data_IF_030340652596
#
_entry.id   IF_030340652596
#
_cell.length_a   1.000
_cell.length_b   1.000
_cell.length_c   1.000
_cell.angle_alpha   90.00
_cell.angle_beta   90.00
_cell.angle_gamma   90.00
#
_symmetry.space_group_name_H-M   'P 1'
#
loop_
_entity.id
_entity.type
_entity.pdbx_description
1 polymer ?
#
# COMPACT_ATOMS: atom_id res chain seq x y z
N UNK A 1 4.45 -68.02 -15.61
CA UNK A 1 4.78 -67.01 -16.44
C UNK A 1 3.64 -65.93 -15.50
N UNK A 2 4.01 -64.78 -15.26
CA UNK A 2 3.03 -64.24 -14.47
C UNK A 2 3.19 -62.76 -14.82
N UNK A 3 2.11 -62.54 -15.48
CA UNK A 3 1.62 -61.03 -16.15
C UNK A 3 1.42 -60.34 -14.87
N UNK A 4 1.92 -59.20 -14.35
CA UNK A 4 1.71 -58.03 -13.32
C UNK A 4 1.36 -57.29 -14.01
N UNK A 5 -0.16 -56.84 -13.83
CA UNK A 5 -0.93 -55.57 -14.62
C UNK A 5 -1.31 -54.74 -14.03
N UNK A 6 -0.12 -53.46 -14.36
CA UNK A 6 0.16 -51.81 -13.81
C UNK A 6 -1.10 -51.06 -13.83
N UNK A 7 -1.72 -50.81 -13.01
CA UNK A 7 -2.73 -49.61 -13.13
C UNK A 7 -2.42 -48.12 -12.99
N UNK A 8 -2.24 -47.24 -13.40
CA UNK A 8 -1.47 -46.10 -13.69
C UNK A 8 -3.08 -45.11 -13.41
N UNK A 9 -3.09 -44.14 -12.50
CA UNK A 9 -3.74 -43.47 -11.97
C UNK A 9 -3.45 -42.47 -12.66
N UNK A 10 -4.23 -41.99 -13.77
CA UNK A 10 -4.22 -40.51 -14.10
C UNK A 10 -4.85 -39.49 -13.48
N UNK A 11 -4.16 -38.78 -12.97
CA UNK A 11 -4.39 -37.39 -12.59
C UNK A 11 -4.77 -36.40 -13.34
N UNK A 12 -6.49 -36.19 -13.62
CA UNK A 12 -6.60 -35.14 -14.03
C UNK A 12 -6.63 -34.09 -13.76
N UNK A 13 -5.38 -33.22 -13.73
CA UNK A 13 -4.92 -31.85 -13.54
C UNK A 13 -6.35 -30.87 -14.07
N UNK A 14 -7.57 -30.55 -13.25
CA UNK A 14 -7.91 -29.45 -13.95
C UNK A 14 -7.34 -28.05 -13.74
N UNK A 15 -7.29 -27.68 -15.10
CA UNK A 15 -6.39 -26.64 -15.61
C UNK A 15 -7.64 -25.52 -15.26
N UNK A 16 -7.63 -24.55 -14.23
CA UNK A 16 -8.39 -23.73 -14.17
C UNK A 16 -7.88 -22.73 -15.67
N UNK A 17 -8.48 -22.59 -16.50
CA UNK A 17 -8.66 -21.73 -17.37
C UNK A 17 -8.17 -20.13 -17.41
N UNK A 18 -7.28 -19.69 -16.07
CA UNK A 18 -7.03 -18.41 -15.92
C UNK A 18 -6.82 -17.51 -17.81
N UNK A 19 -8.28 -17.70 -18.28
CA UNK A 19 -8.15 -16.47 -19.16
C UNK A 19 -7.53 -14.92 -18.97
N UNK A 20 -5.99 -15.13 -19.60
CA UNK A 20 -5.26 -13.80 -19.42
C UNK A 20 -6.18 -12.84 -19.33
N UNK A 21 -6.88 -11.79 -18.56
CA UNK A 21 -7.95 -10.61 -19.28
C UNK A 21 -6.75 -9.87 -20.41
N UNK A 22 -7.78 -10.00 -21.65
CA UNK A 22 -7.68 -9.03 -22.66
C UNK A 22 -6.06 -8.14 -22.44
N UNK A 23 -5.13 -8.52 -23.14
CA UNK A 23 -3.96 -7.46 -22.76
C UNK A 23 -4.43 -6.25 -23.47
N UNK A 24 -4.91 -5.53 -22.60
CA UNK A 24 -4.56 -4.29 -22.92
C UNK A 24 -2.87 -3.52 -22.83
N UNK A 25 -2.51 -3.77 -23.82
CA UNK A 25 -0.88 -3.05 -24.43
C UNK A 25 -1.37 -1.99 -24.69
N UNK A 26 -0.94 -1.02 -23.02
CA UNK A 26 -0.99 0.30 -23.38
C UNK A 26 0.01 0.47 -24.37
N UNK A 27 0.27 1.15 -25.50
CA UNK A 27 1.60 1.92 -25.87
C UNK A 27 1.48 2.99 -25.85
N UNK A 28 2.59 2.74 -24.35
CA UNK A 28 3.07 4.23 -24.02
C UNK A 28 4.32 4.97 -24.47
N UNK A 29 3.83 5.87 -25.28
CA UNK A 29 5.29 6.18 -26.22
C UNK A 29 6.54 7.24 -25.54
N UNK A 30 7.19 6.50 -24.91
CA UNK A 30 8.74 6.72 -24.45
C UNK A 30 9.24 8.36 -24.03
N UNK A 31 9.24 9.17 -23.72
CA UNK A 31 9.96 10.15 -23.30
C UNK A 31 10.15 10.17 -21.18
N UNK A 32 10.82 8.93 -20.88
CA UNK A 32 11.00 9.26 -19.79
C UNK A 32 12.45 9.96 -19.50
N UNK A 33 12.40 11.38 -19.49
CA UNK A 33 13.42 12.18 -18.63
C UNK A 33 13.46 12.09 -17.28
N UNK A 34 14.62 11.36 -17.18
CA UNK A 34 15.24 11.55 -15.77
C UNK A 34 15.46 12.98 -15.31
N UNK A 35 14.87 13.62 -14.28
CA UNK A 35 14.94 14.99 -13.49
C UNK A 35 13.68 15.12 -12.58
N UNK A 36 14.00 14.04 -11.30
CA UNK A 36 13.18 14.83 -10.62
C UNK A 36 14.16 15.54 -9.23
N UNK A 37 14.11 16.52 -9.27
CA UNK A 37 13.90 17.48 -8.62
C UNK A 37 12.96 17.41 -7.54
N UNK A 38 12.52 16.89 -5.99
CA UNK A 38 11.92 17.15 -5.35
C UNK A 38 11.24 18.48 -5.37
N UNK A 39 9.76 18.41 -5.38
CA UNK A 39 8.79 19.85 -5.66
C UNK A 39 8.75 19.72 -3.61
N UNK A 40 9.54 21.07 -3.33
CA UNK A 40 8.91 21.27 -1.76
C UNK A 40 8.01 21.46 -2.20
N UNK A 41 7.31 20.96 -0.95
CA UNK A 41 5.62 21.30 -0.82
C UNK A 41 5.79 22.94 0.04
N UNK A 42 5.07 23.89 -0.31
CA UNK A 42 4.93 24.70 0.65
C UNK A 42 3.88 24.57 1.83
N UNK A 43 4.71 24.51 3.19
CA UNK A 43 3.81 24.75 4.34
C UNK A 43 3.43 23.26 5.47
N UNK A 44 5.25 22.99 6.13
CA UNK A 44 4.56 23.05 7.49
C UNK A 44 5.65 22.21 8.32
N UNK A 45 6.20 21.02 7.80
CA UNK A 45 7.40 20.54 8.02
C UNK A 45 8.46 20.19 6.89
N UNK A 46 9.99 19.99 7.15
CA UNK A 46 10.68 19.43 6.09
C UNK A 46 10.10 18.10 6.27
N UNK A 47 10.39 17.13 5.19
CA UNK A 47 9.97 15.75 5.02
C UNK A 47 10.44 14.37 5.96
N UNK A 48 11.98 14.88 6.47
CA UNK A 48 12.55 14.71 7.36
C UNK A 48 12.62 14.55 9.15
N UNK A 49 11.43 15.83 9.63
CA UNK A 49 10.87 16.10 10.71
C UNK A 49 9.93 14.36 10.92
N UNK A 50 9.13 14.18 10.14
CA UNK A 50 8.22 13.11 10.02
C UNK A 50 9.01 11.70 11.00
N UNK A 51 7.98 10.84 11.75
CA UNK A 51 8.64 10.01 12.18
C UNK A 51 8.14 8.94 11.07
N UNK A 52 9.56 7.77 11.07
CA UNK A 52 9.44 6.57 9.83
C UNK A 52 9.23 5.01 11.16
N UNK A 53 8.41 4.33 10.78
CA UNK A 53 8.13 3.10 11.06
C UNK A 53 9.46 2.66 11.45
N UNK A 54 9.99 2.12 12.73
CA UNK A 54 11.31 2.44 13.08
C UNK A 54 11.74 0.61 14.05
N UNK A 55 10.76 0.59 14.74
CA UNK A 55 11.00 -0.87 15.09
C UNK A 55 9.51 -1.64 15.12
N UNK A 56 9.60 -2.92 15.00
CA UNK A 56 7.86 -3.95 14.85
C UNK A 56 8.46 -5.10 15.42
N UNK A 57 8.06 -5.22 16.28
CA UNK A 57 8.25 -6.74 17.21
C UNK A 57 7.21 -7.58 17.74
N UNK A 58 7.70 -8.99 16.99
CA UNK A 58 6.55 -9.94 17.33
C UNK A 58 6.02 -10.11 18.43
N UNK A 59 5.25 -10.26 18.93
CA UNK A 59 4.29 -10.84 20.31
C UNK A 59 3.19 -11.86 20.10
N UNK A 60 3.07 -11.98 21.54
CA UNK A 60 2.28 -13.37 22.06
C UNK A 60 1.13 -12.48 22.23
N UNK A 61 -0.42 -13.04 22.76
CA UNK A 61 -1.31 -12.21 23.01
C UNK A 61 -1.09 -11.74 24.49
N UNK A 62 -0.06 -11.74 25.33
CA UNK A 62 0.33 -11.35 26.77
C UNK A 62 1.13 -9.96 26.37
N UNK A 63 1.74 -9.77 25.36
CA UNK A 63 2.85 -8.59 24.57
C UNK A 63 3.94 -9.17 24.76
N UNK A 64 4.46 -10.78 25.52
CA UNK A 64 5.93 -10.99 25.53
C UNK A 64 6.29 -11.12 23.61
N UNK A 65 7.24 -10.96 23.88
CA UNK A 65 8.23 -10.61 22.67
C UNK A 65 8.10 -12.17 21.90
N UNK A 66 7.82 -12.30 20.73
CA UNK A 66 8.21 -14.09 19.84
C UNK A 66 8.97 -13.70 18.43
N UNK A 67 9.18 -15.31 18.20
CA UNK A 67 9.46 -15.09 17.01
C UNK A 67 8.09 -14.76 15.76
N UNK A 68 8.65 -13.97 14.25
CA UNK A 68 7.85 -13.78 13.70
C UNK A 68 6.49 -14.82 13.42
N UNK A 69 7.07 -16.05 13.07
CA UNK A 69 5.95 -17.19 13.00
C UNK A 69 4.72 -17.80 14.15
N UNK A 70 5.33 -16.92 15.70
CA UNK A 70 4.12 -17.20 16.69
C UNK A 70 3.97 -15.74 17.06
N UNK A 71 4.07 -14.73 15.92
CA UNK A 71 3.31 -13.57 16.44
C UNK A 71 1.63 -13.94 16.05
N UNK A 72 1.19 -13.25 17.37
CA UNK A 72 -0.27 -12.58 17.05
C UNK A 72 -0.47 -11.20 17.05
N UNK A 73 0.30 -10.59 17.65
CA UNK A 73 0.10 -9.53 17.39
C UNK A 73 1.49 -9.03 17.42
N UNK A 74 1.71 -7.33 17.37
CA UNK A 74 3.15 -6.86 17.09
C UNK A 74 3.15 -5.34 17.90
N UNK A 75 4.48 -5.01 18.65
CA UNK A 75 5.01 -3.86 18.79
C UNK A 75 5.41 -2.77 17.90
N UNK A 76 4.63 -1.59 17.31
CA UNK A 76 4.73 -1.06 16.18
C UNK A 76 5.62 0.50 16.91
N UNK A 77 6.66 1.01 16.75
CA UNK A 77 7.59 2.17 17.53
C UNK A 77 8.23 2.98 16.14
N UNK A 78 7.72 4.60 16.48
CA UNK A 78 8.39 5.33 15.02
C UNK A 78 8.85 6.27 15.99
N UNK A 79 9.84 6.75 15.23
CA UNK A 79 10.59 7.69 15.83
C UNK A 79 10.87 8.97 14.25
N UNK A 80 11.15 9.89 14.98
CA UNK A 80 11.82 11.26 14.35
C UNK A 80 13.18 10.66 14.20
N UNK A 81 13.72 11.15 12.55
CA UNK A 81 14.83 10.85 11.88
C UNK A 81 15.72 12.38 12.46
N UNK A 82 15.45 13.39 12.62
CA UNK A 82 16.15 14.31 13.29
C UNK A 82 15.70 14.74 14.72
N UNK A 83 16.89 15.76 15.05
CA UNK A 83 16.22 16.23 16.85
C UNK A 83 15.15 17.12 16.64
N UNK A 84 14.42 16.92 17.57
CA UNK A 84 12.47 17.19 17.67
C UNK A 84 12.51 18.04 18.81
N UNK A 85 12.01 18.51 19.33
CA UNK A 85 11.34 19.35 20.69
C UNK A 85 10.67 17.61 21.52
N UNK A 86 11.54 17.88 22.76
CA UNK A 86 11.03 17.10 23.33
C UNK A 86 9.35 16.65 24.29
N UNK A 87 8.84 17.81 24.14
CA UNK A 87 7.31 18.16 24.64
C UNK A 87 6.31 18.42 23.53
N UNK A 88 6.83 18.73 22.39
CA UNK A 88 5.88 19.04 21.03
C UNK A 88 6.07 18.43 19.94
N UNK A 89 6.84 17.38 19.76
CA UNK A 89 8.25 16.88 18.49
C UNK A 89 7.51 16.72 17.55
N UNK A 90 6.44 16.51 17.02
CA UNK A 90 5.77 17.17 15.69
C UNK A 90 4.21 18.07 15.91
N UNK A 91 4.49 18.89 16.61
CA UNK A 91 3.57 20.25 16.91
C UNK A 91 2.27 19.41 16.96
N UNK A 92 1.46 19.76 15.98
CA UNK A 92 -0.10 20.12 16.33
C UNK A 92 -0.36 18.81 14.98
N UNK A 93 0.24 17.65 14.99
CA UNK A 93 -0.07 16.86 13.49
C UNK A 93 -0.54 15.50 14.86
N UNK A 94 -1.88 15.22 14.31
CA UNK A 94 -2.25 13.87 14.43
C UNK A 94 -2.13 12.67 13.92
N UNK A 95 -1.54 11.42 14.18
CA UNK A 95 -1.06 10.15 13.95
C UNK A 95 -1.54 8.69 14.20
N UNK A 96 -1.83 8.58 13.22
CA UNK A 96 -2.54 7.06 13.39
C UNK A 96 -2.15 5.65 12.72
N UNK A 97 -1.99 4.57 13.12
CA UNK A 97 -1.52 3.71 12.48
C UNK A 97 -2.84 2.55 11.73
N UNK A 98 -2.69 2.56 10.54
CA UNK A 98 -3.39 1.85 9.63
C UNK A 98 -2.70 0.37 8.97
N UNK A 99 -3.82 -0.29 8.39
CA UNK A 99 -2.88 -1.92 8.19
C UNK A 99 -3.88 -1.93 7.48
N UNK A 100 -3.03 -3.09 5.99
CA UNK A 100 -3.62 -3.90 5.13
C UNK A 100 -3.74 -5.38 5.54
N UNK A 101 -4.05 -5.95 5.63
CA UNK A 101 -4.19 -7.33 5.27
C UNK A 101 -4.09 -7.77 3.75
N UNK A 102 -3.83 -8.49 3.15
CA UNK A 102 -3.10 -9.75 1.23
C UNK A 102 -3.48 -8.34 0.71
N UNK A 103 -3.36 -7.29 0.91
CA UNK A 103 -3.86 -6.53 -0.16
C UNK A 103 -4.89 -5.97 -0.35
N UNK A 104 -6.05 -5.99 1.09
CA UNK A 104 -7.31 -5.39 1.98
C UNK A 104 -6.73 -3.94 1.24
N UNK A 105 -7.90 -3.09 1.56
CA UNK A 105 -8.18 -1.46 1.60
C UNK A 105 -7.06 -1.29 3.47
N UNK A 106 -6.69 -0.39 3.46
CA UNK A 106 -6.66 0.15 4.88
C UNK A 106 -7.43 0.51 5.92
N UNK A 107 -7.45 -0.29 6.72
CA UNK A 107 -8.06 0.11 8.21
C UNK A 107 -7.27 0.80 9.37
N UNK A 108 -8.10 1.64 9.96
CA UNK A 108 -7.80 2.05 11.18
C UNK A 108 -7.58 1.47 12.47
N UNK A 109 -6.19 1.35 12.80
CA UNK A 109 -6.00 0.30 14.10
C UNK A 109 -6.00 0.88 15.21
N UNK A 110 -5.06 1.87 15.57
CA UNK A 110 -4.75 2.71 16.65
C UNK A 110 -4.31 4.04 16.65
N UNK A 111 -4.28 4.30 17.50
CA UNK A 111 -3.96 6.21 18.33
C UNK A 111 -2.48 6.00 18.87
N UNK A 112 -1.57 6.46 18.28
CA UNK A 112 0.05 6.15 19.70
C UNK A 112 -0.27 6.43 20.94
N UNK A 113 0.63 6.01 21.96
CA UNK A 113 1.03 6.56 22.67
C UNK A 113 2.59 7.30 22.81
N UNK A 114 2.08 8.54 23.33
CA UNK A 114 3.78 9.45 23.25
C UNK A 114 4.38 8.75 24.68
N UNK A 115 5.41 8.62 24.28
CA UNK A 115 6.84 8.01 25.30
C UNK A 115 8.02 8.35 24.90
N UNK A 116 8.39 9.22 25.95
CA UNK A 116 9.92 9.82 26.00
C UNK A 116 10.70 8.73 25.78
N UNK A 117 11.45 8.08 25.15
CA UNK A 117 12.61 6.56 24.85
C UNK A 117 14.13 7.17 25.32
N UNK A 118 14.52 6.78 26.45
CA UNK A 118 16.09 7.10 27.48
C UNK A 118 16.75 6.01 26.96
N UNK A 119 18.48 6.53 26.51
CA UNK A 119 19.29 5.55 26.03
C UNK A 119 20.48 6.19 26.56
N UNK A 120 21.22 5.17 26.86
CA UNK A 120 22.85 5.53 27.51
C UNK A 120 23.21 6.85 26.98
N UNK A 121 22.83 7.06 25.90
CA UNK A 121 23.37 8.52 25.30
C UNK A 121 21.86 9.68 24.53
N UNK A 122 20.88 9.04 24.39
CA UNK A 122 19.84 9.86 23.99
C UNK A 122 18.70 9.55 24.47
N UNK A 123 17.96 11.08 24.46
CA UNK A 123 16.64 10.78 24.89
C UNK A 123 15.69 11.71 23.59
N UNK A 124 15.01 10.98 23.06
CA UNK A 124 13.78 11.23 22.34
C UNK A 124 12.59 10.72 22.63
N UNK A 125 11.48 11.64 21.75
CA UNK A 125 9.81 11.07 21.68
C UNK A 125 10.18 9.58 20.73
N UNK A 126 8.84 8.85 21.17
CA UNK A 126 8.77 7.75 19.91
C UNK A 126 6.93 7.98 19.89
N UNK A 127 6.64 7.32 18.86
CA UNK A 127 5.21 7.03 18.61
C UNK A 127 5.04 5.45 18.94
N UNK A 128 4.60 5.23 20.49
CA UNK A 128 4.25 3.70 20.29
C UNK A 128 2.71 3.02 19.99
N UNK A 129 2.41 1.92 19.62
CA UNK A 129 1.38 1.21 18.89
C UNK A 129 1.82 -0.36 19.69
N UNK A 130 0.87 -0.13 21.19
CA UNK A 130 1.11 -1.68 21.54
C UNK A 130 -0.29 -2.61 20.44
N UNK A 131 0.26 -4.13 20.89
CA UNK A 131 -0.81 -5.21 20.37
C UNK A 131 -1.58 -4.87 18.85
N UNK A 132 -0.69 -4.30 18.11
CA UNK A 132 -1.12 -4.33 16.48
C UNK A 132 -1.53 -5.63 16.07
N UNK A 133 -2.88 -5.96 15.56
CA UNK A 133 -2.98 -7.52 15.03
C UNK A 133 -2.22 -7.76 14.01
N UNK A 134 -1.25 -9.03 14.34
CA UNK A 134 -0.59 -9.86 13.09
C UNK A 134 -0.59 -11.18 13.32
N UNK A 135 -1.55 -11.97 13.39
CA UNK A 135 -1.77 -13.28 13.81
C UNK A 135 -0.75 -14.41 12.59
N UNK A 136 0.12 -14.02 12.53
CA UNK A 136 1.24 -14.93 11.60
C UNK A 136 1.11 -16.15 11.84
N UNK A 137 0.70 -16.61 13.16
CA UNK A 137 0.38 -17.80 13.99
C UNK A 137 -0.63 -18.48 13.77
N UNK A 138 -1.61 -18.26 13.51
CA UNK A 138 -2.74 -18.50 12.38
C UNK A 138 -2.95 -18.26 11.15
N UNK A 139 -2.16 -17.41 10.71
CA UNK A 139 -2.15 -17.51 9.03
C UNK A 139 -0.82 -16.95 8.62
N UNK A 140 -0.36 -18.02 8.46
CA UNK A 140 1.69 -17.85 8.25
C UNK A 140 1.48 -18.11 6.64
N UNK A 141 0.31 -17.12 6.05
CA UNK A 141 0.56 -16.85 4.44
C UNK A 141 0.35 -15.66 4.57
N UNK A 142 -0.63 -14.83 5.67
CA UNK A 142 -0.71 -13.37 5.33
C UNK A 142 0.49 -12.26 5.59
N UNK A 143 0.34 -11.64 4.74
CA UNK A 143 0.94 -9.98 4.40
C UNK A 143 -0.05 -9.40 5.21
N UNK A 144 0.61 -8.46 6.19
CA UNK A 144 0.28 -7.42 6.68
C UNK A 144 1.36 -6.16 6.25
N UNK A 145 0.38 -5.29 5.89
CA UNK A 145 0.85 -3.61 5.38
C UNK A 145 0.54 -2.68 6.86
N UNK A 146 1.74 -2.19 7.12
CA UNK A 146 1.64 -1.23 7.99
C UNK A 146 2.09 0.09 7.66
N UNK A 147 0.72 1.07 8.02
CA UNK A 147 1.30 2.23 7.71
C UNK A 147 1.16 3.41 8.55
N UNK A 148 2.00 4.20 8.92
CA UNK A 148 2.00 5.33 9.54
C UNK A 148 1.15 6.62 8.81
N UNK A 149 0.29 7.34 9.31
CA UNK A 149 0.11 8.42 8.83
C UNK A 149 -0.75 9.58 9.15
N UNK A 150 -1.50 10.35 8.91
CA UNK A 150 -2.59 11.44 9.93
C UNK A 150 -3.53 10.52 9.96
N UNK A 151 -4.68 10.88 11.31
CA UNK A 151 -6.08 10.48 11.55
C UNK A 151 -7.06 10.23 10.07
N UNK A 152 -6.71 11.01 8.97
CA UNK A 152 -8.07 11.50 8.27
C UNK A 152 -7.53 10.69 6.70
N UNK A 153 -6.44 9.33 6.54
CA UNK A 153 -6.15 9.31 5.44
C UNK A 153 -5.68 10.30 4.18
N UNK A 154 -5.10 11.55 4.37
CA UNK A 154 -4.45 12.42 3.62
C UNK A 154 -3.60 11.76 2.97
N UNK A 155 -2.54 11.58 4.61
CA UNK A 155 -1.07 11.57 4.26
C UNK A 155 -0.59 10.62 5.16
N UNK A 156 0.48 9.54 4.72
CA UNK A 156 1.00 8.69 4.79
C UNK A 156 2.69 9.23 4.99
N UNK A 157 2.97 8.69 5.93
CA UNK A 157 4.47 9.10 6.40
C UNK A 157 5.55 8.18 6.39
N UNK A 158 5.24 7.08 6.74
CA UNK A 158 5.99 5.31 6.34
C UNK A 158 5.27 4.09 6.60
N UNK A 159 5.54 3.70 5.80
CA UNK A 159 4.98 2.04 5.49
C UNK A 159 6.37 1.34 6.11
N UNK A 160 5.15 -0.12 5.84
CA UNK A 160 6.05 -1.57 6.34
C UNK A 160 5.34 -2.55 6.06
N UNK A 161 6.29 -4.17 5.76
CA UNK A 161 5.21 -5.31 5.75
C UNK A 161 5.86 -6.23 6.54
N UNK A 162 4.95 -6.96 7.41
CA UNK A 162 4.89 -7.68 8.26
C UNK A 162 4.34 -9.15 7.49
N UNK A 163 5.24 -10.09 7.49
CA UNK A 163 4.92 -11.51 6.99
C UNK A 163 6.51 -12.67 7.14
N UNK A 164 6.21 -13.64 6.88
CA UNK A 164 6.74 -14.91 6.80
C UNK A 164 7.79 -14.89 5.56
N UNK A 165 6.69 -14.30 4.68
CA UNK A 165 7.20 -14.19 3.13
C UNK A 165 6.34 -12.89 2.82
N UNK A 166 7.48 -11.97 2.64
CA UNK A 166 7.17 -10.29 2.01
C UNK A 166 7.21 -10.04 0.88
N UNK A 167 7.57 -11.01 -0.05
CA UNK A 167 7.69 -10.78 -1.94
C UNK A 167 6.06 -10.43 -2.21
N UNK A 168 6.07 -10.05 -3.22
CA UNK A 168 5.39 -9.46 -3.85
C UNK A 168 4.71 -10.96 -4.28
N UNK A 169 3.25 -10.45 -3.58
CA UNK A 169 1.92 -11.46 -3.93
C UNK A 169 1.18 -10.66 -5.37
N UNK A 170 1.03 -11.01 -6.31
CA UNK A 170 0.52 -10.52 -7.29
C UNK A 170 -0.76 -10.30 -6.94
N UNK A 171 -1.87 -8.70 -7.01
CA UNK A 171 -3.05 -9.04 -6.10
C UNK A 171 -3.93 -9.89 -6.83
N UNK A 172 -4.56 -10.98 -6.25
CA UNK A 172 -5.78 -11.53 -7.11
C UNK A 172 -7.01 -10.66 -7.48
N UNK A 173 -7.27 -10.24 -8.79
CA UNK A 173 -8.12 -9.34 -9.13
C UNK A 173 -9.44 -9.96 -8.78
N UNK A 174 -10.40 -8.42 -8.38
CA UNK A 174 -11.69 -9.17 -7.53
C UNK A 174 -12.54 -8.30 -8.83
N UNK A 175 -13.81 -9.49 -9.35
CA UNK A 175 -14.36 -8.92 -10.73
C UNK A 175 -15.47 -7.84 -9.56
N UNK A 176 -16.08 -6.92 -9.96
CA UNK A 176 -16.87 -6.01 -9.16
C UNK A 176 -18.41 -7.17 -9.26
N UNK A 177 -19.32 -6.86 -8.28
CA UNK A 177 -20.70 -7.22 -8.11
C UNK A 177 -21.87 -7.15 -8.54
N UNK A 178 -21.59 -5.71 -8.98
CA UNK A 178 -22.50 -4.44 -9.49
C UNK A 178 -21.77 -3.14 -9.43
N UNK A 179 -22.82 -2.19 -9.94
CA UNK A 179 -22.04 -0.77 -9.89
C UNK A 179 -23.07 -0.16 -9.06
N UNK A 180 -22.11 0.68 -8.01
CA UNK A 180 -22.60 1.43 -6.85
C UNK A 180 -23.60 2.78 -7.29
N UNK A 181 -24.90 2.70 -6.68
CA UNK A 181 -25.35 3.96 -7.23
C UNK A 181 -25.06 5.08 -6.90
N UNK A 182 -25.03 6.54 -7.63
CA UNK A 182 -24.55 7.61 -7.04
C UNK A 182 -24.70 7.96 -5.40
N UNK A 183 -23.75 8.43 -4.93
CA UNK A 183 -23.81 9.35 -3.96
C UNK A 183 -25.19 9.99 -3.61
N UNK A 184 -25.53 9.42 -2.00
CA UNK A 184 -26.43 10.32 -1.94
C UNK A 184 -26.46 11.97 -1.33
N UNK A 185 -26.75 13.03 -2.43
CA UNK A 185 -26.39 14.31 -1.54
C UNK A 185 -26.42 14.56 -0.53
N UNK A 186 -25.47 15.57 -0.32
CA UNK A 186 -25.25 15.87 1.60
C UNK A 186 -24.27 15.06 2.01
N UNK A 187 -24.34 13.50 1.80
CA UNK A 187 -23.22 12.42 2.37
C UNK A 187 -22.19 12.33 1.94
N UNK A 188 -21.05 12.28 2.74
CA UNK A 188 -19.64 11.68 2.24
C UNK A 188 -19.81 10.52 1.38
N UNK A 189 -18.59 10.50 0.09
CA UNK A 189 -18.89 9.12 -0.11
C UNK A 189 -17.20 8.45 0.00
N UNK A 190 -17.83 7.25 0.64
CA UNK A 190 -16.63 6.37 1.13
C UNK A 190 -16.14 5.39 0.23
N UNK A 191 -15.68 5.37 -0.48
CA UNK A 191 -15.16 4.57 -1.14
C UNK A 191 -13.27 3.71 -0.96
N UNK A 192 -13.49 2.40 -1.45
CA UNK A 192 -12.24 1.35 -1.46
C UNK A 192 -11.52 1.72 -2.52
N UNK A 193 -10.03 2.38 -3.17
CA UNK A 193 -9.13 2.15 -3.96
C UNK A 193 -8.57 1.13 -4.05
N UNK A 194 -8.78 -0.23 -5.30
CA UNK A 194 -7.71 -1.56 -4.81
C UNK A 194 -6.96 -1.21 -6.05
N UNK A 195 -5.77 -1.38 -5.76
CA UNK A 195 -4.42 -2.47 -6.53
C UNK A 195 -5.52 -4.04 -6.73
N UNK A 196 -5.54 -3.91 -8.69
CA UNK A 196 -5.97 -4.68 -9.05
C UNK A 196 -4.85 -5.75 -9.32
N UNK A 197 -3.92 -4.73 -10.19
CA UNK A 197 -3.05 -5.79 -11.01
C UNK A 197 -1.55 -4.78 -10.74
N UNK A 198 -0.53 -5.21 -10.27
CA UNK A 198 1.07 -4.50 -10.69
C UNK A 198 1.99 -5.65 -11.30
N UNK A 199 2.03 -4.88 -12.59
CA UNK A 199 2.57 -6.12 -14.13
C UNK A 199 4.21 -5.32 -13.92
N UNK A 200 5.32 -5.96 -13.32
CA UNK A 200 6.48 -5.40 -13.57
C UNK A 200 7.09 -6.03 -15.13
N UNK A 201 7.96 -5.27 -15.44
CA UNK A 201 8.28 -4.87 -17.46
C UNK A 201 10.05 -4.53 -16.99
N UNK A 202 10.25 -4.67 -18.50
CA UNK A 202 11.84 -4.19 -18.88
C UNK A 202 10.95 -2.11 -19.25
N UNK A 203 12.39 -1.80 -19.98
CA UNK A 203 12.12 -0.38 -21.06
C UNK A 203 11.35 -0.60 -22.26
N UNK A 204 11.11 -1.76 -22.10
CA UNK A 204 10.49 -1.98 -23.90
C UNK A 204 9.10 -2.58 -23.31
N UNK A 205 8.21 -2.54 -22.21
CA UNK A 205 7.20 -3.03 -21.78
C UNK A 205 6.84 -4.33 -21.64
N UNK A 206 7.75 -5.38 -22.52
CA UNK A 206 8.13 -6.68 -22.13
C UNK A 206 8.11 -7.12 -20.75
N UNK A 207 7.08 -8.33 -20.21
CA UNK A 207 7.16 -8.67 -18.99
C UNK A 207 8.54 -8.78 -18.25
N UNK A 208 8.69 -8.69 -17.03
CA UNK A 208 9.67 -8.75 -16.34
C UNK A 208 9.69 -9.53 -15.04
N UNK A 209 10.56 -10.61 -14.19
CA UNK A 209 10.49 -10.82 -13.36
C UNK A 209 11.20 -9.44 -12.10
N UNK A 210 10.68 -9.54 -11.03
CA UNK A 210 10.33 -8.61 -9.52
C UNK A 210 11.93 -7.90 -9.71
N UNK A 211 13.33 -9.41 -9.66
CA UNK A 211 14.45 -8.59 -9.59
C UNK A 211 15.09 -7.87 -10.72
N UNK A 212 14.14 -7.76 -11.75
CA UNK A 212 14.45 -7.31 -13.00
C UNK A 212 14.20 -5.95 -13.72
N UNK A 213 12.92 -6.10 -13.22
CA UNK A 213 11.59 -5.00 -13.63
C UNK A 213 12.58 -3.52 -13.24
N UNK A 214 12.20 -2.61 -14.64
CA UNK A 214 12.65 -1.34 -14.41
C UNK A 214 11.65 -0.69 -14.00
N UNK A 215 10.30 -1.36 -14.35
CA UNK A 215 9.00 -0.36 -14.06
C UNK A 215 8.26 -1.71 -13.58
N UNK A 216 6.59 -0.89 -13.31
CA UNK A 216 5.62 -1.90 -13.16
C UNK A 216 3.89 -0.82 -13.97
N UNK A 217 3.42 -1.09 -14.38
CA UNK A 217 1.76 -1.09 -14.54
C UNK A 217 1.13 -1.05 -13.45
N UNK A 218 0.21 -0.33 -12.67
CA UNK A 218 -0.16 -0.54 -11.90
C UNK A 218 -1.91 0.03 -11.87
N UNK A 219 -2.51 -1.18 -11.77
CA UNK A 219 -3.84 -1.37 -12.15
C UNK A 219 -4.95 -0.77 -11.24
N UNK A 220 -5.94 -0.13 -10.84
CA UNK A 220 -6.92 0.26 -9.81
C UNK A 220 -8.24 0.58 -10.20
N UNK A 221 -9.27 0.26 -9.75
CA UNK A 221 -10.61 -0.10 -9.35
C UNK A 221 -10.77 0.47 -8.48
N UNK A 222 -11.94 1.22 -8.51
CA UNK A 222 -12.82 1.64 -7.45
C UNK A 222 -14.10 1.14 -6.93
N UNK A 223 -14.33 0.90 -5.61
CA UNK A 223 -15.48 0.65 -5.50
C UNK A 223 -15.85 1.68 -4.33
N UNK A 224 -17.59 1.29 -3.90
CA UNK A 224 -18.11 1.75 -2.76
C UNK A 224 -17.54 1.06 -1.42
N UNK A 225 -16.92 1.44 -0.75
CA UNK A 225 -16.69 0.95 0.56
C UNK A 225 -17.52 -0.01 1.37
N UNK A 226 -16.39 -1.08 1.21
CA UNK A 226 -16.69 -2.36 2.16
C UNK A 226 -18.19 -3.23 1.01
N UNK A 227 -17.81 -2.73 0.00
CA UNK A 227 -19.05 -3.62 -0.81
C UNK A 227 -17.71 -3.91 -2.36
N UNK A 228 -17.98 -4.83 -3.09
CA UNK A 228 -17.60 -5.00 -4.24
C UNK A 228 -18.26 -4.35 -5.63
N UNK A 229 -19.41 -3.44 -5.26
CA UNK A 229 -19.91 -2.23 -6.40
C UNK A 229 -18.79 -1.69 -6.54
N UNK A 230 -18.56 -1.82 -8.23
CA UNK A 230 -18.02 -0.81 -8.86
C UNK A 230 -18.50 0.69 -9.11
N UNK A 231 -17.50 1.86 -8.92
CA UNK A 231 -18.80 2.79 -9.18
C UNK A 231 -18.69 3.28 -10.75
N UNK A 232 -19.83 4.29 -11.37
CA UNK A 232 -20.12 4.29 -12.65
C UNK A 232 -19.04 4.58 -13.59
N UNK A 233 -19.15 4.32 -14.86
CA UNK A 233 -18.16 3.73 -16.12
C UNK A 233 -17.95 5.80 -16.37
N UNK A 234 -18.67 6.70 -15.81
CA UNK A 234 -18.76 8.12 -15.97
C UNK A 234 -17.58 8.83 -14.91
N UNK A 235 -17.54 7.69 -13.65
CA UNK A 235 -17.16 8.53 -11.99
C UNK A 235 -15.45 9.11 -12.82
N UNK A 236 -14.98 9.70 -12.03
CA UNK A 236 -15.69 10.98 -11.28
C UNK A 236 -16.47 11.82 -12.31
N UNK A 237 -17.67 11.87 -12.12
CA UNK A 237 -18.33 12.23 -13.35
C UNK A 237 -18.26 14.20 -13.16
N UNK A 238 -17.74 14.86 -11.86
CA UNK A 238 -17.80 15.58 -12.04
C UNK A 238 -16.02 16.13 -10.95
N UNK A 239 -14.96 15.84 -11.67
CA UNK A 239 -13.38 15.54 -10.63
C UNK A 239 -13.23 16.77 -10.01
N UNK A 240 -13.81 18.18 -9.75
CA UNK A 240 -13.62 18.92 -9.25
C UNK A 240 -14.69 18.42 -7.48
N UNK A 241 -15.29 17.47 -7.62
CA UNK A 241 -16.06 17.02 -6.40
C UNK A 241 -16.03 15.58 -5.84
N UNK A 242 -15.42 14.49 -7.05
CA UNK A 242 -14.93 13.14 -6.69
C UNK A 242 -13.41 13.22 -6.14
N UNK A 243 -12.41 13.83 -7.16
CA UNK A 243 -11.15 13.78 -7.37
C UNK A 243 -11.07 12.86 -8.31
N UNK A 244 -9.18 13.07 -8.73
CA UNK A 244 -8.80 12.12 -9.28
C UNK A 244 -7.76 11.05 -8.57
N UNK A 245 -8.20 9.18 -9.26
CA UNK A 245 -7.01 8.70 -8.65
C UNK A 245 -5.51 9.60 -8.62
N UNK A 246 -4.91 8.91 -7.45
CA UNK A 246 -3.15 9.64 -7.69
C UNK A 246 -2.69 8.81 -7.05
N UNK A 247 -1.55 7.91 -7.57
CA UNK A 247 -0.15 6.94 -7.39
C UNK A 247 0.26 7.72 -6.02
N UNK A 248 0.55 7.49 -4.73
CA UNK A 248 2.05 7.74 -4.45
C UNK A 248 2.89 6.24 -4.39
N UNK A 249 4.04 6.51 -4.21
CA UNK A 249 5.27 5.70 -3.62
C UNK A 249 6.50 6.02 -2.91
N UNK A 250 6.29 4.36 -2.36
CA UNK A 250 7.62 4.80 -1.16
C UNK A 250 8.75 4.11 -1.51
N UNK A 251 10.13 4.07 -1.61
CA UNK A 251 11.06 3.04 -1.36
C UNK A 251 11.49 2.97 0.17
N UNK A 252 11.15 1.88 0.23
CA UNK A 252 11.75 1.11 1.44
C UNK A 252 10.29 1.75 2.89
N UNK A 253 11.06 2.12 3.84
CA UNK A 253 10.45 2.35 5.30
C UNK A 253 10.22 4.03 4.84
N UNK A 254 10.74 4.57 3.72
CA UNK A 254 10.37 6.37 3.15
C UNK A 254 9.71 6.66 3.23
N UNK A 255 8.83 7.80 3.15
CA UNK A 255 7.67 8.86 3.14
C UNK A 255 7.04 8.40 1.81
N UNK A 256 5.24 8.50 1.58
CA UNK A 256 5.01 8.56 -0.01
C UNK A 256 5.33 9.64 -0.01
N UNK A 257 5.44 9.75 -1.75
CA UNK A 257 5.29 10.83 -2.35
C UNK A 257 4.43 10.59 -3.60
N UNK A 258 3.91 11.55 -3.86
CA UNK A 258 3.30 11.50 -5.50
C UNK A 258 3.96 11.23 -6.70
N UNK A 259 3.39 10.14 -7.40
CA UNK A 259 4.38 9.72 -8.29
C UNK A 259 3.62 10.81 -9.44
N UNK A 260 4.65 11.09 -9.86
CA UNK A 260 4.33 11.88 -11.49
C UNK A 260 2.86 12.65 -11.39
N UNK A 261 3.64 14.29 -11.08
CA UNK A 261 2.27 15.22 -10.85
C UNK A 261 1.84 15.58 -11.95
N UNK A 262 2.53 15.26 -13.34
CA UNK A 262 2.14 15.39 -14.40
C UNK A 262 1.46 14.32 -15.37
N UNK A 263 1.44 12.90 -14.84
CA UNK A 263 1.11 11.44 -15.59
C UNK A 263 0.30 10.84 -14.83
N UNK A 264 -1.30 11.99 -14.94
CA UNK A 264 -2.69 11.09 -14.87
C UNK A 264 -2.42 9.96 -15.00
N UNK A 265 -3.24 9.11 -14.49
CA UNK A 265 -3.59 7.63 -14.88
C UNK A 265 -4.58 7.62 -15.96
N UNK A 266 -4.37 6.82 -16.67
CA UNK A 266 -5.51 6.29 -17.81
C UNK A 266 -6.04 5.50 -17.46
N UNK A 267 -7.94 5.95 -17.55
CA UNK A 267 -9.29 5.93 -17.28
C UNK A 267 -9.49 4.67 -18.68
N UNK A 268 -9.74 3.66 -18.53
CA UNK A 268 -10.17 2.38 -19.20
C UNK A 268 -12.10 2.01 -19.08
N UNK A 269 -12.57 1.75 -19.90
CA UNK A 269 -13.67 1.19 -19.66
C UNK A 269 -13.51 -0.67 -19.98
N UNK A 270 -13.74 -1.03 -18.70
CA UNK A 270 -13.59 -2.74 -18.54
C UNK A 270 -14.85 -3.33 -18.44
N UNK A 271 -14.87 -4.59 -18.95
CA UNK A 271 -15.77 -4.95 -19.26
C UNK A 271 -15.61 -6.48 -18.69
N UNK A 272 -16.27 -6.97 -17.26
CA UNK A 272 -15.83 -8.32 -16.79
C UNK A 272 -16.99 -8.77 -16.28
N UNK A 273 -17.62 -10.22 -16.78
CA UNK A 273 -18.70 -11.02 -16.02
C UNK A 273 -20.34 -10.12 -16.60
N UNK A 274 -20.31 -9.24 -17.36
CA UNK A 274 -21.23 -8.28 -17.83
C UNK A 274 -21.36 -7.60 -17.00
N UNK A 275 -20.62 -6.59 -16.40
CA UNK A 275 -20.21 -5.65 -15.89
C UNK A 275 -19.58 -5.03 -16.43
N UNK A 276 -19.86 -3.33 -16.85
CA UNK A 276 -19.00 -2.58 -17.43
C UNK A 276 -18.33 -1.79 -17.04
N UNK A 277 -17.41 -1.50 -16.36
CA UNK A 277 -16.52 0.07 -14.99
C UNK A 277 -15.26 0.52 -15.46
N UNK A 278 -15.44 1.36 -14.54
CA UNK A 278 -14.21 2.09 -15.17
C UNK A 278 -12.63 1.77 -14.32
N UNK A 279 -11.29 1.91 -15.06
CA UNK A 279 -10.50 1.24 -14.49
C UNK A 279 -9.37 2.28 -14.74
N UNK A 280 -8.45 2.33 -13.63
CA UNK A 280 -7.23 3.48 -13.76
C UNK A 280 -6.04 2.49 -13.76
N UNK A 281 -5.33 3.57 -14.89
CA UNK A 281 -4.15 2.59 -15.19
C UNK A 281 -2.74 3.31 -15.04
N UNK A 282 -1.75 3.11 -14.02
CA UNK A 282 -0.46 4.61 -13.94
C UNK A 282 0.36 3.23 -14.65
N UNK A 283 0.79 3.96 -16.25
CA UNK A 283 1.81 3.27 -17.02
C UNK A 283 2.83 3.53 -16.27
N UNK A 284 4.00 2.59 -16.92
CA UNK A 284 5.49 3.44 -16.96
C UNK A 284 6.09 3.34 -15.65
N UNK A 285 5.45 3.21 -14.16
CA UNK A 285 5.93 3.44 -13.49
C UNK A 285 7.42 2.98 -12.61
N UNK A 286 8.35 3.97 -12.64
CA UNK A 286 9.64 3.13 -12.30
C UNK A 286 9.84 2.65 -10.69
N UNK A 287 10.46 1.39 -10.75
CA UNK A 287 10.83 0.57 -9.52
C UNK A 287 12.26 0.37 -10.18
N UNK A 288 12.71 -0.04 -8.44
CA UNK A 288 14.43 -0.17 -9.05
C UNK A 288 14.78 -1.64 -8.32
N UNK A 289 15.27 -2.51 -9.43
CA UNK A 289 15.34 -3.51 -8.75
C UNK A 289 15.60 -4.13 -7.86
N UNK A 290 15.47 -4.91 -7.09
CA UNK A 290 15.89 -5.45 -5.46
C UNK A 290 15.50 -4.66 -4.40
N UNK A 291 14.86 -3.16 -4.96
CA UNK A 291 14.66 -2.69 -3.63
C UNK A 291 12.76 -2.65 -3.57
N UNK A 292 12.90 -2.48 -2.04
CA UNK A 292 11.35 -2.51 -1.88
C UNK A 292 10.83 -1.19 -2.13
N UNK A 293 9.68 -1.34 -2.89
CA UNK A 293 8.65 -0.60 -3.40
C UNK A 293 7.39 -0.33 -3.26
N UNK A 294 6.95 0.44 -2.48
CA UNK A 294 5.22 0.56 -1.99
C UNK A 294 4.28 1.48 -2.69
N UNK A 295 3.71 1.23 -3.52
CA UNK A 295 2.12 1.92 -4.04
C UNK A 295 0.60 2.00 -3.35
N UNK A 296 0.45 3.18 -2.86
CA UNK A 296 -0.89 3.94 -2.23
C UNK A 296 -1.89 4.70 -3.38
N UNK A 297 -3.07 4.36 -3.59
CA UNK A 297 -3.91 5.00 -4.48
C UNK A 297 -4.46 6.22 -3.86
N UNK A 298 -4.72 7.58 -3.90
CA UNK A 298 -5.13 8.33 -2.91
C UNK A 298 -6.13 9.17 -4.25
N UNK A 299 -7.18 10.00 -4.03
CA UNK A 299 -7.79 10.70 -4.42
C UNK A 299 -7.54 12.05 -4.22
N UNK A 300 -7.64 12.84 -5.40
CA UNK A 300 -7.01 14.26 -5.41
C UNK A 300 -7.85 14.93 -3.96
N UNK A 301 -7.53 16.04 -3.63
CA UNK A 301 -8.38 16.73 -2.25
C UNK A 301 -9.75 17.35 -3.18
N UNK A 302 -10.87 17.68 -2.79
CA UNK A 302 -12.04 18.19 -3.38
C UNK A 302 -11.75 19.37 -3.57
N UNK A 303 -12.19 20.24 -3.69
CA UNK A 303 -12.78 21.99 -3.13
C UNK A 303 -13.73 22.31 -2.22
N UNK A 304 -14.88 21.44 -3.01
CA UNK A 304 -15.72 21.58 -2.23
C UNK A 304 -16.46 20.16 -1.99
N UNK A 305 -17.17 19.97 -0.21
CA UNK A 305 -18.02 19.11 -0.05
C UNK A 305 -19.02 18.79 -0.98
N UNK A 306 -19.85 17.18 -0.41
CA UNK A 306 -18.90 16.36 0.65
C UNK A 306 -17.69 15.85 -0.24
N UNK A 307 -16.86 15.67 1.19
CA UNK A 307 -15.59 14.94 1.03
C UNK A 307 -15.68 13.23 0.15
N UNK A 308 -14.56 12.53 -0.81
CA UNK A 308 -14.56 11.42 -0.49
C UNK A 308 -13.55 11.16 0.35
N UNK A 309 -13.99 9.72 1.19
CA UNK A 309 -13.39 9.22 2.25
C UNK A 309 -12.92 8.10 1.31
N UNK A 310 -11.31 8.14 1.70
CA UNK A 310 -10.79 6.99 0.58
C UNK A 310 -9.85 6.04 1.32
N UNK A 311 -10.55 5.00 1.62
CA UNK A 311 -10.00 3.32 2.22
C UNK A 311 -8.73 2.69 1.16
N UNK A 312 -7.59 3.62 1.01
CA UNK A 312 -6.81 2.90 0.07
C UNK A 312 -6.57 1.23 0.41
N UNK A 313 -5.73 0.29 -0.55
CA UNK A 313 -5.38 -0.63 -0.58
C UNK A 313 -3.60 -0.34 -0.89
N UNK A 314 -2.67 -1.14 -0.24
CA UNK A 314 -1.39 -0.79 -0.35
C UNK A 314 -0.58 -2.21 -0.85
N UNK A 315 0.05 -1.87 -1.84
CA UNK A 315 0.91 -3.09 -2.40
C UNK A 315 2.36 -2.88 -2.53
N UNK A 316 3.10 -4.11 -2.08
CA UNK A 316 4.49 -4.29 -2.06
C UNK A 316 5.39 -4.61 -3.51
N UNK A 317 5.94 -3.83 -4.13
CA UNK A 317 7.02 -4.48 -4.94
C UNK A 317 7.93 -4.55 -4.16
N UNK A 318 8.67 -6.42 -3.94
CA UNK A 318 9.65 -7.07 -3.51
C UNK A 318 10.16 -8.20 -3.99
N UNK A 319 11.53 -8.46 -4.21
CA UNK A 319 11.66 -9.76 -4.34
C UNK A 319 12.20 -10.74 -2.96
N UNK A 320 12.99 -9.61 -2.17
CA UNK A 320 12.88 -9.79 -1.04
C UNK A 320 12.11 -11.24 -0.41
N UNK A 321 12.46 -12.10 -0.14
CA UNK A 321 12.05 -13.28 1.18
C UNK A 321 11.77 -12.77 2.38
N UNK A 322 12.92 -11.81 3.01
CA UNK A 322 13.19 -11.57 4.36
C UNK A 322 12.55 -10.14 4.56
N UNK A 323 11.74 -10.58 5.72
CA UNK A 323 10.92 -9.00 6.39
C UNK A 323 12.19 -8.11 6.88
N UNK A 324 12.39 -7.20 6.40
CA UNK A 324 13.76 -6.13 6.70
C UNK A 324 13.18 -5.38 7.90
N UNK A 325 13.82 -6.04 9.11
CA UNK A 325 13.27 -5.22 10.09
C UNK A 325 14.52 -3.43 9.86
N UNK A 326 13.45 -2.39 9.87
CA UNK A 326 13.67 -1.03 10.34
C UNK A 326 14.86 -1.05 10.84
N UNK A 327 16.12 -0.40 10.85
CA UNK A 327 16.79 -0.32 11.81
C UNK A 327 17.82 0.74 11.76
N UNK A 328 16.38 2.23 10.92
CA UNK A 328 17.33 2.91 11.06
C UNK A 328 17.90 3.89 12.34
N UNK A 329 18.88 4.85 12.36
CA UNK A 329 19.62 5.06 13.17
C UNK A 329 19.16 5.77 14.45
N UNK A 330 19.70 6.01 15.74
CA UNK A 330 18.53 6.58 17.04
C UNK A 330 18.97 7.76 16.61
N UNK A 331 17.70 8.94 16.77
CA UNK A 331 18.13 9.89 16.24
C UNK A 331 18.83 10.65 17.13
N UNK A 332 19.23 11.86 17.08
CA UNK A 332 19.92 13.41 18.05
C UNK A 332 18.98 13.27 19.29
N UNK A 333 19.48 13.42 20.80
CA UNK A 333 18.47 13.58 21.46
C UNK A 333 18.06 15.14 21.26
N UNK A 334 16.56 14.99 21.81
CA UNK A 334 15.29 16.41 21.99
C UNK A 334 15.85 17.30 22.66
N UNK A 335 15.45 18.88 22.06
CA UNK A 335 15.58 20.08 22.54
C UNK A 335 14.58 20.48 23.59
#
# INVERSE_FOLDING_TARGET
>A
MTNILLIAFLIVSLSLDLQQPNRVIVHGMSNAARNGKSSARAGLFDDSDLPLIAEVISQDELGHQTRTQQSRTARVSAWPQKQVDCKTPFGSLAFALYMAKNGAPLEFVAQPKFVLRKTNQVSFPILEFDNVPTDLETDPSANYTIVLGNDNYREFYSTWIHGLDPRTIQPLPIAPTGIAQTQKPGEPWEIDTRIQWVLPHDTLGNLSPVRQAGFVDVAVDIFKRGTLESVPVDYPADPLKSGTPVLYIAEGNLPFHRFGSYYPPQKVTYTLNAQTYPRWVFPNVPVEPEKETHFIVLMTPTSRPPYVVVHPSVWTHTANTRTTIPAPNLPPSCK
#
